data_IF_068581685137
#
_entry.id   IF_068581685137
#
_cell.length_a   1.000
_cell.length_b   1.000
_cell.length_c   1.000
_cell.angle_alpha   90.00
_cell.angle_beta   90.00
_cell.angle_gamma   90.00
#
_symmetry.space_group_name_H-M   'P 1'
#
loop_
_entity.id
_entity.type
_entity.pdbx_description
1 polymer ?
#
# COMPACT_ATOMS: atom_id res chain seq x y z
N UNK A 1 20.95 -28.71 -3.62
CA UNK A 1 20.61 -27.89 -5.08
C UNK A 1 20.22 -26.22 -4.25
N UNK A 2 20.73 -25.29 -5.16
CA UNK A 2 20.77 -23.75 -5.04
C UNK A 2 18.82 -23.60 -5.56
N UNK A 3 18.20 -22.75 -5.01
CA UNK A 3 17.28 -22.82 -5.92
C UNK A 3 18.14 -21.03 -6.73
N UNK A 4 17.84 -21.35 -8.06
CA UNK A 4 18.17 -20.37 -8.34
C UNK A 4 16.83 -18.83 -8.93
N UNK A 5 17.09 -17.74 -8.49
CA UNK A 5 16.06 -16.77 -8.32
C UNK A 5 16.86 -15.49 -9.51
N UNK A 6 15.63 -15.47 -10.29
CA UNK A 6 16.30 -13.97 -11.64
C UNK A 6 15.47 -12.66 -10.93
N UNK A 7 16.45 -11.60 -10.49
CA UNK A 7 15.99 -10.61 -9.87
C UNK A 7 16.23 -9.42 -10.93
N UNK A 8 15.13 -8.50 -11.27
CA UNK A 8 14.97 -7.40 -11.67
C UNK A 8 15.26 -6.05 -11.03
N UNK A 9 15.61 -4.79 -11.63
CA UNK A 9 15.96 -3.86 -10.55
C UNK A 9 16.27 -2.65 -11.45
N UNK A 10 14.99 -1.76 -11.59
CA UNK A 10 14.68 -0.86 -12.48
C UNK A 10 14.72 0.48 -12.03
N UNK A 11 16.08 1.27 -11.82
CA UNK A 11 16.31 2.35 -11.16
C UNK A 11 16.73 3.24 -11.83
N UNK A 12 16.64 5.06 -12.20
CA UNK A 12 17.67 5.53 -13.06
C UNK A 12 19.02 6.25 -12.32
N UNK A 13 18.75 5.51 -10.71
CA UNK A 13 19.92 6.21 -10.33
C UNK A 13 20.90 4.69 -10.17
N UNK A 14 22.13 4.65 -11.09
CA UNK A 14 23.43 3.76 -10.83
C UNK A 14 24.08 3.30 -9.46
N UNK A 15 23.77 4.26 -8.50
CA UNK A 15 24.45 3.93 -7.22
C UNK A 15 23.28 3.38 -6.45
N UNK A 16 22.13 3.16 -6.53
CA UNK A 16 21.09 2.44 -5.69
C UNK A 16 20.73 0.83 -6.30
N UNK A 17 21.18 0.59 -7.47
CA UNK A 17 21.39 -0.53 -8.35
C UNK A 17 22.11 -1.12 -7.30
N UNK A 18 23.69 -0.84 -8.01
CA UNK A 18 24.46 -1.13 -6.67
C UNK A 18 24.31 -1.61 -5.33
N UNK A 19 24.27 -0.50 -4.55
CA UNK A 19 23.51 -0.91 -3.42
C UNK A 19 23.28 -1.94 -2.90
N UNK A 20 21.64 -1.99 -3.82
CA UNK A 20 21.11 -3.42 -3.71
C UNK A 20 21.58 -4.44 -4.33
N UNK A 21 21.82 -4.59 -5.18
CA UNK A 21 23.15 -5.48 -5.85
C UNK A 21 23.86 -6.59 -4.61
N UNK A 22 24.90 -5.29 -3.89
CA UNK A 22 25.40 -5.84 -2.95
C UNK A 22 24.76 -6.57 -1.57
N UNK A 23 23.69 -5.34 -1.29
CA UNK A 23 22.98 -6.23 -0.28
C UNK A 23 22.44 -7.58 -0.65
N UNK A 24 21.52 -7.85 -1.44
CA UNK A 24 20.85 -8.88 -2.33
C UNK A 24 21.96 -10.34 -1.82
N UNK A 25 23.45 -9.66 -2.54
CA UNK A 25 24.61 -10.62 -2.85
C UNK A 25 24.92 -10.91 -1.23
N UNK A 26 24.88 -10.20 -0.53
CA UNK A 26 25.41 -10.30 1.07
C UNK A 26 24.37 -10.97 1.90
N UNK A 27 22.97 -11.48 1.38
CA UNK A 27 21.96 -12.07 2.15
C UNK A 27 22.40 -13.13 2.25
N UNK A 28 22.48 -13.97 3.45
CA UNK A 28 23.28 -15.28 3.86
C UNK A 28 21.74 -16.48 3.74
N UNK A 29 21.75 -16.82 2.93
CA UNK A 29 20.91 -17.60 2.31
C UNK A 29 20.80 -18.72 2.77
N UNK A 30 22.48 -19.18 3.35
CA UNK A 30 22.91 -20.70 4.11
C UNK A 30 23.07 -21.52 3.01
N UNK A 31 23.64 -20.91 1.48
CA UNK A 31 23.32 -21.53 0.26
C UNK A 31 22.10 -22.08 -0.40
N UNK A 32 20.83 -22.05 0.53
CA UNK A 32 19.51 -22.04 -0.81
C UNK A 32 19.03 -21.57 -1.56
N UNK A 33 19.76 -20.21 -2.05
CA UNK A 33 19.45 -19.29 -3.30
C UNK A 33 20.70 -18.61 -4.37
N UNK A 34 20.44 -18.85 -4.92
CA UNK A 34 21.78 -18.13 -6.05
C UNK A 34 20.81 -17.43 -6.99
N UNK A 35 21.39 -15.69 -6.56
CA UNK A 35 20.82 -15.02 -7.48
C UNK A 35 21.34 -14.56 -8.75
N UNK A 36 21.30 -14.42 -9.68
CA UNK A 36 21.48 -13.44 -10.79
C UNK A 36 20.38 -12.57 -11.23
N UNK A 37 21.38 -11.18 -10.98
CA UNK A 37 20.55 -9.76 -11.34
C UNK A 37 20.53 -9.12 -12.67
N UNK A 38 19.69 -8.85 -13.23
CA UNK A 38 19.59 -7.93 -14.63
C UNK A 38 19.07 -6.55 -14.21
N UNK A 39 20.21 -5.57 -14.67
CA UNK A 39 19.63 -4.10 -14.41
C UNK A 39 18.91 -3.93 -15.46
N UNK A 40 18.03 -2.65 -15.18
CA UNK A 40 17.58 -1.44 -16.18
C UNK A 40 17.37 -0.21 -15.48
N UNK A 41 17.82 1.40 -16.34
CA UNK A 41 17.95 2.24 -15.59
C UNK A 41 17.19 3.30 -16.27
N UNK A 42 15.72 2.82 -16.81
CA UNK A 42 14.97 3.58 -17.30
C UNK A 42 13.08 2.38 -17.54
N UNK A 43 12.27 3.47 -18.02
CA UNK A 43 11.10 2.49 -18.29
C UNK A 43 11.58 2.02 -19.59
N UNK A 44 11.82 2.12 -20.51
CA UNK A 44 12.83 1.43 -21.79
C UNK A 44 13.56 0.28 -21.84
N UNK A 45 14.25 0.11 -20.82
CA UNK A 45 15.24 -0.47 -20.82
C UNK A 45 14.61 -1.44 -19.50
N UNK A 46 14.27 -1.41 -19.35
CA UNK A 46 13.10 -1.91 -18.20
C UNK A 46 12.06 -2.93 -19.00
N UNK A 47 11.35 -2.21 -19.99
CA UNK A 47 10.06 -2.34 -20.89
C UNK A 47 11.13 -3.47 -21.13
N UNK A 48 12.00 -3.60 -21.84
CA UNK A 48 13.02 -4.35 -22.89
C UNK A 48 13.05 -5.47 -21.96
N UNK A 49 13.77 -5.73 -20.88
CA UNK A 49 13.92 -6.48 -19.87
C UNK A 49 13.23 -7.79 -19.86
N UNK A 50 11.88 -7.02 -19.87
CA UNK A 50 10.74 -7.83 -19.34
C UNK A 50 10.43 -8.69 -20.72
N UNK A 51 10.10 -7.90 -21.92
CA UNK A 51 10.08 -8.38 -22.85
C UNK A 51 10.64 -9.58 -23.57
N UNK A 52 12.45 -9.73 -23.56
CA UNK A 52 13.26 -10.27 -23.70
C UNK A 52 13.44 -11.37 -23.11
N UNK A 53 13.05 -11.59 -21.85
CA UNK A 53 13.57 -12.28 -21.07
C UNK A 53 13.67 -13.40 -21.07
N UNK A 54 14.55 -14.30 -21.52
CA UNK A 54 14.20 -15.99 -21.73
C UNK A 54 13.63 -16.79 -20.14
N UNK A 55 14.42 -16.46 -19.41
CA UNK A 55 14.01 -16.42 -18.18
C UNK A 55 13.16 -16.02 -17.70
N UNK A 56 11.69 -16.12 -16.37
CA UNK A 56 10.94 -15.59 -15.50
C UNK A 56 11.86 -14.85 -14.56
N UNK A 57 11.66 -14.02 -14.13
CA UNK A 57 11.84 -13.40 -13.32
C UNK A 57 11.19 -13.49 -11.82
N UNK A 58 11.93 -14.05 -10.76
CA UNK A 58 10.83 -14.07 -9.37
C UNK A 58 10.80 -12.65 -8.51
N UNK A 59 11.90 -11.97 -8.43
CA UNK A 59 11.83 -11.20 -7.97
C UNK A 59 11.94 -9.48 -9.21
N UNK A 60 11.13 -8.59 -8.64
CA UNK A 60 11.60 -7.50 -9.13
C UNK A 60 11.53 -6.02 -8.47
N UNK A 61 12.19 -5.27 -8.38
CA UNK A 61 12.16 -3.82 -7.87
C UNK A 61 12.20 -2.73 -9.18
N UNK A 62 11.26 -2.35 -8.61
CA UNK A 62 10.75 -1.00 -9.54
C UNK A 62 11.19 0.52 -9.15
N UNK A 63 11.82 1.34 -9.16
CA UNK A 63 11.30 2.62 -9.08
C UNK A 63 10.30 3.54 -9.63
N UNK A 64 9.27 4.10 -9.17
CA UNK A 64 8.03 4.71 -10.00
C UNK A 64 8.53 5.74 -10.58
N UNK A 65 9.21 6.50 -10.36
CA UNK A 65 9.84 7.80 -10.92
C UNK A 65 11.15 7.79 -11.99
N UNK A 66 11.16 7.06 -13.17
CA UNK A 66 12.50 7.29 -14.04
C UNK A 66 12.12 7.32 -15.29
N UNK A 67 12.81 7.97 -15.89
CA UNK A 67 12.18 8.35 -18.00
C UNK A 67 11.64 7.65 -18.42
N UNK A 68 10.82 8.27 -19.09
CA UNK A 68 9.92 7.66 -19.29
C UNK A 68 9.78 6.69 -21.16
N UNK A 69 9.50 5.64 -21.54
CA UNK A 69 9.11 5.01 -22.54
C UNK A 69 7.50 5.07 -23.31
N UNK A 70 7.37 6.53 -23.79
CA UNK A 70 6.18 6.61 -23.80
C UNK A 70 5.71 5.99 -25.81
N UNK A 71 6.78 5.23 -26.38
CA UNK A 71 6.75 4.82 -27.51
C UNK A 71 5.71 3.45 -27.04
N UNK A 72 5.62 2.92 -26.09
CA UNK A 72 4.98 1.85 -25.54
C UNK A 72 4.00 2.34 -24.67
N UNK A 73 3.77 3.66 -24.11
CA UNK A 73 3.06 3.90 -23.27
C UNK A 73 3.38 3.50 -21.74
N UNK A 74 4.71 3.20 -21.62
CA UNK A 74 5.13 2.84 -19.66
C UNK A 74 5.40 4.78 -19.69
N UNK A 75 5.02 4.73 -18.20
CA UNK A 75 5.50 6.29 -18.07
C UNK A 75 5.87 5.93 -16.56
N UNK A 76 5.88 4.94 -16.16
CA UNK A 76 6.34 4.88 -15.12
C UNK A 76 6.94 3.74 -14.36
N UNK A 77 7.61 3.36 -13.19
CA UNK A 77 7.69 2.19 -12.55
C UNK A 77 6.24 1.19 -12.59
N UNK A 78 4.74 1.89 -12.32
CA UNK A 78 3.77 1.30 -11.89
C UNK A 78 3.84 0.68 -13.67
N UNK A 79 3.88 1.16 -14.46
CA UNK A 79 3.47 0.65 -15.73
C UNK A 79 3.92 -0.40 -16.00
N UNK A 80 5.29 -0.99 -15.59
CA UNK A 80 6.50 -1.63 -15.18
C UNK A 80 6.17 -2.90 -14.43
N UNK A 81 5.32 -2.46 -12.96
CA UNK A 81 4.99 -3.40 -12.61
C UNK A 81 3.81 -4.36 -13.35
N UNK A 82 2.76 -3.75 -13.22
CA UNK A 82 1.36 -4.15 -14.33
C UNK A 82 2.12 -4.99 -15.66
N UNK A 83 3.03 -4.53 -15.80
CA UNK A 83 3.46 -5.29 -17.35
C UNK A 83 4.04 -6.37 -16.68
N UNK A 84 4.99 -6.78 -16.06
CA UNK A 84 5.56 -7.64 -15.41
C UNK A 84 4.36 -8.48 -14.64
N UNK A 85 3.60 -8.41 -14.24
CA UNK A 85 2.56 -9.58 -13.89
C UNK A 85 1.59 -9.65 -14.62
N UNK A 86 1.32 -9.57 -16.08
CA UNK A 86 0.68 -10.22 -17.09
C UNK A 86 1.53 -10.73 -17.85
N UNK A 87 3.13 -10.21 -17.77
CA UNK A 87 4.25 -11.26 -18.86
C UNK A 87 4.11 -12.23 -17.72
N UNK A 88 4.77 -12.15 -16.50
CA UNK A 88 5.26 -13.10 -15.10
C UNK A 88 4.57 -13.07 -13.96
N UNK A 89 2.86 -13.93 -13.95
CA UNK A 89 2.28 -13.32 -12.89
C UNK A 89 2.86 -14.16 -11.53
N UNK A 90 3.89 -14.93 -11.36
CA UNK A 90 4.48 -15.36 -10.26
C UNK A 90 5.55 -14.32 -9.40
N UNK A 91 6.13 -13.54 -10.81
CA UNK A 91 6.91 -12.44 -10.17
C UNK A 91 6.77 -11.93 -8.77
N UNK A 92 7.29 -11.45 -7.98
CA UNK A 92 7.25 -11.06 -6.88
C UNK A 92 7.46 -9.48 -6.83
N UNK A 93 6.88 -8.51 -6.71
CA UNK A 93 6.82 -7.16 -7.16
C UNK A 93 7.35 -6.06 -6.16
N UNK A 94 7.71 -5.03 -6.02
CA UNK A 94 8.64 -4.37 -4.77
C UNK A 94 8.97 -3.23 -5.55
N UNK A 95 7.57 -2.24 -5.14
CA UNK A 95 8.16 -0.62 -5.46
C UNK A 95 8.70 0.10 -4.81
N UNK A 96 9.68 1.03 -4.94
CA UNK A 96 10.30 1.82 -4.25
C UNK A 96 9.49 3.38 -4.78
N UNK A 97 9.51 4.09 -3.79
CA UNK A 97 8.77 5.42 -4.21
C UNK A 97 9.11 6.56 -3.07
N UNK A 98 9.45 7.95 -3.56
CA UNK A 98 9.34 9.12 -2.91
C UNK A 98 8.24 9.53 -2.62
N UNK A 99 6.91 8.94 -2.79
CA UNK A 99 5.81 9.42 -2.77
C UNK A 99 5.34 9.04 -1.52
N UNK A 100 4.78 10.07 -1.04
CA UNK A 100 3.84 9.68 0.59
C UNK A 100 2.40 10.33 0.43
N UNK A 101 2.04 10.71 -0.32
CA UNK A 101 0.55 10.69 -0.63
C UNK A 101 0.12 9.45 0.02
N UNK A 102 -1.35 9.98 1.01
CA UNK A 102 -2.33 8.73 0.97
C UNK A 102 -2.86 7.92 -0.41
N UNK A 103 -3.45 9.29 -1.16
CA UNK A 103 -4.15 8.99 -2.16
C UNK A 103 -3.08 8.20 -3.03
N UNK A 104 -2.19 8.65 -3.40
CA UNK A 104 -1.22 7.36 -4.38
C UNK A 104 -1.01 6.54 -4.03
N UNK A 105 -0.32 6.16 -2.68
CA UNK A 105 -0.19 5.31 -1.57
C UNK A 105 -1.57 4.02 -2.19
N UNK A 106 -2.30 4.69 -1.18
CA UNK A 106 -3.54 3.61 -2.13
C UNK A 106 -3.68 3.21 -2.93
N UNK A 107 -3.91 4.14 -4.21
CA UNK A 107 -4.26 4.04 -5.44
C UNK A 107 -2.84 2.58 -6.12
N UNK A 108 -1.85 3.25 -5.42
CA UNK A 108 -0.70 2.12 -5.96
C UNK A 108 -0.93 0.27 -5.13
N UNK A 109 -1.93 0.69 -3.98
CA UNK A 109 -1.67 -0.81 -3.39
C UNK A 109 -3.14 -1.48 -4.11
N UNK A 110 -4.46 -0.57 -4.60
CA UNK A 110 -5.13 -1.46 -4.92
C UNK A 110 -4.86 -1.64 -6.64
N UNK A 111 -4.58 -0.72 -7.37
CA UNK A 111 -3.96 -1.16 -8.72
C UNK A 111 -2.74 -2.56 -8.87
N UNK A 112 -1.97 -2.47 -8.31
CA UNK A 112 -0.82 -3.24 -8.34
C UNK A 112 -0.92 -4.28 -7.02
N UNK A 113 -1.26 -4.14 -6.19
CA UNK A 113 -1.11 -5.12 -4.88
C UNK A 113 0.43 -5.32 -4.94
N UNK A 114 0.94 -4.77 -5.03
CA UNK A 114 2.90 -5.34 -4.82
C UNK A 114 2.78 -6.23 -3.50
N UNK A 115 3.58 -7.20 -3.64
CA UNK A 115 4.16 -7.79 -2.20
C UNK A 115 5.17 -7.17 -1.42
N UNK A 116 5.96 -6.07 -2.07
CA UNK A 116 6.54 -5.06 -1.68
C UNK A 116 5.79 -2.95 -2.46
N UNK A 117 6.45 -2.55 -1.04
CA UNK A 117 6.29 -0.74 -0.92
C UNK A 117 6.19 0.22 -0.03
N UNK A 118 8.08 0.34 -0.63
CA UNK A 118 8.68 1.45 0.14
C UNK A 118 8.70 2.36 -0.11
N UNK A 119 9.12 3.32 0.85
CA UNK A 119 8.94 4.84 0.91
C UNK A 119 10.57 4.86 0.51
N UNK A 120 11.18 4.99 -0.09
CA UNK A 120 12.94 5.66 -0.34
C UNK A 120 13.81 6.06 1.07
N UNK A 121 12.87 6.95 1.59
CA UNK A 121 12.93 7.74 2.99
C UNK A 121 12.96 6.58 3.77
N UNK A 122 12.48 5.48 4.04
CA UNK A 122 12.49 4.64 5.28
C UNK A 122 13.98 3.50 4.85
N UNK A 123 13.74 3.56 3.70
CA UNK A 123 14.89 2.68 2.72
C UNK A 123 16.17 2.63 3.20
N UNK A 124 17.02 1.52 4.61
CA UNK A 124 17.96 1.45 4.49
C UNK A 124 18.61 -0.18 4.18
N UNK A 125 20.13 -0.09 4.28
CA UNK A 125 20.65 -1.79 3.81
C UNK A 125 19.50 -2.66 4.98
N UNK A 126 19.59 -2.51 5.48
CA UNK A 126 18.85 -3.55 6.75
C UNK A 126 17.65 -3.65 6.49
N UNK A 127 16.72 -2.69 6.01
CA UNK A 127 15.24 -2.51 5.75
C UNK A 127 15.17 -3.26 4.38
N UNK A 128 16.13 -2.90 3.64
CA UNK A 128 16.13 -3.86 2.16
C UNK A 128 16.43 -5.28 2.36
N UNK A 129 17.20 -5.49 3.29
CA UNK A 129 17.13 -6.95 3.43
C UNK A 129 16.22 -7.68 4.53
N UNK A 130 16.02 -7.12 5.28
CA UNK A 130 14.06 -7.15 5.85
C UNK A 130 13.37 -7.97 4.73
N UNK A 131 12.86 -6.66 4.12
CA UNK A 131 12.12 -7.03 2.93
C UNK A 131 12.03 -7.60 2.02
N UNK A 132 13.55 -7.81 1.88
CA UNK A 132 13.69 -9.20 0.47
C UNK A 132 13.62 -10.33 1.38
N UNK A 133 14.06 -10.87 2.30
CA UNK A 133 13.86 -11.78 3.30
C UNK A 133 12.22 -12.06 3.41
N UNK A 134 10.93 -11.32 3.51
CA UNK A 134 10.19 -11.69 4.19
C UNK A 134 9.82 -12.22 2.58
N UNK A 135 9.80 -11.46 1.28
CA UNK A 135 9.13 -11.40 0.15
C UNK A 135 9.66 -12.47 -0.64
N UNK A 136 11.28 -13.31 -0.52
CA UNK A 136 11.46 -14.68 -0.59
C UNK A 136 10.63 -15.87 0.11
N UNK A 137 10.32 -15.19 1.63
CA UNK A 137 9.11 -16.07 2.34
C UNK A 137 7.70 -16.25 1.83
N UNK A 138 7.54 -15.49 1.07
CA UNK A 138 6.06 -15.30 0.26
C UNK A 138 5.20 -14.29 1.38
N UNK A 139 5.54 -13.30 2.25
CA UNK A 139 5.42 -12.58 3.36
C UNK A 139 5.67 -11.32 2.44
N UNK A 140 4.53 -10.10 2.51
CA UNK A 140 4.58 -9.16 1.85
C UNK A 140 5.23 -7.85 2.79
N UNK A 141 5.55 -6.82 2.53
CA UNK A 141 6.61 -6.17 3.41
C UNK A 141 5.82 -4.48 2.44
N UNK A 142 5.78 -4.08 3.52
CA UNK A 142 5.07 -2.45 3.40
C UNK A 142 6.39 -1.51 4.46
N UNK A 143 6.89 -0.61 3.92
CA UNK A 143 7.66 0.24 5.37
C UNK A 143 6.74 1.21 6.39
N UNK A 144 7.38 1.47 7.30
CA UNK A 144 7.23 2.29 8.54
C UNK A 144 5.85 3.24 8.45
N UNK A 145 6.11 4.00 6.99
CA UNK A 145 5.33 4.88 6.51
C UNK A 145 4.20 5.04 5.74
N UNK A 146 4.56 3.84 4.62
CA UNK A 146 2.89 3.30 4.15
C UNK A 146 2.20 2.68 5.04
N UNK A 147 2.64 2.34 6.07
CA UNK A 147 1.77 1.22 6.66
C UNK A 147 1.23 2.17 7.76
N UNK A 148 1.78 3.36 8.36
CA UNK A 148 1.05 4.62 9.11
C UNK A 148 -0.20 5.49 7.86
N UNK A 149 0.01 5.54 7.24
CA UNK A 149 -0.72 5.88 5.70
C UNK A 149 -1.88 5.25 5.33
N UNK A 150 -1.87 3.46 4.94
CA UNK A 150 -2.41 2.98 5.10
C UNK A 150 -3.49 2.73 6.62
N UNK A 151 -2.81 2.62 7.57
CA UNK A 151 -3.59 2.38 8.35
C UNK A 151 -4.37 3.60 8.73
N UNK A 152 -4.26 4.90 8.68
CA UNK A 152 -4.59 6.45 8.55
C UNK A 152 -6.41 6.24 7.88
N UNK A 153 -6.08 5.64 6.51
CA UNK A 153 -7.40 4.81 5.50
C UNK A 153 -7.95 4.12 6.11
N UNK A 154 -7.26 3.07 7.38
CA UNK A 154 -8.41 2.32 8.16
C UNK A 154 -9.46 2.94 8.99
N UNK A 155 -8.55 4.31 9.42
CA UNK A 155 -9.32 5.12 10.44
C UNK A 155 -10.36 5.95 9.61
N UNK A 156 -10.15 6.36 8.48
CA UNK A 156 -10.29 7.43 7.03
C UNK A 156 -11.45 6.48 6.63
N UNK A 157 -11.34 5.02 6.26
CA UNK A 157 -12.59 4.30 6.36
C UNK A 157 -13.54 3.37 7.03
N UNK A 158 -13.38 3.96 8.47
CA UNK A 158 -14.62 3.82 9.05
C UNK A 158 -15.03 5.47 9.20
N UNK A 159 -14.99 6.14 8.05
CA UNK A 159 -15.40 7.53 7.40
C UNK A 159 -17.08 6.98 7.71
N UNK A 160 -17.80 8.28 8.80
CA UNK A 160 -19.09 8.38 9.01
C UNK A 160 -19.67 8.55 7.53
N UNK A 161 -20.26 7.61 6.95
CA UNK A 161 -20.59 7.06 6.36
C UNK A 161 -22.35 7.44 5.94
N UNK A 162 -23.10 7.46 5.08
CA UNK A 162 -24.75 7.70 4.69
C UNK A 162 -25.71 7.39 5.73
N UNK A 163 -25.35 6.15 6.99
CA UNK A 163 -26.09 6.28 7.91
C UNK A 163 -25.81 6.51 8.88
N UNK A 164 -25.01 6.76 8.99
CA UNK A 164 -23.86 7.66 10.52
C UNK A 164 -24.24 8.95 10.40
N UNK A 165 -23.98 9.61 8.95
CA UNK A 165 -24.65 10.99 8.79
C UNK A 165 -26.45 11.26 9.45
N UNK A 166 -27.06 9.85 8.64
CA UNK A 166 -28.29 9.41 9.23
C UNK A 166 -28.98 10.03 10.76
N UNK A 167 -27.87 8.60 11.75
CA UNK A 167 -28.01 8.71 12.75
C UNK A 167 -27.72 9.98 13.80
N UNK A 168 -26.75 10.42 12.93
CA UNK A 168 -26.00 11.71 13.71
C UNK A 168 -27.07 12.99 13.39
N UNK A 169 -27.73 13.07 12.07
CA UNK A 169 -29.04 14.08 12.40
C UNK A 169 -30.18 13.72 12.74
N UNK A 170 -30.44 12.46 13.15
CA UNK A 170 -31.78 12.22 14.00
C UNK A 170 -31.61 12.44 15.56
N UNK A 171 -30.26 12.08 15.66
CA UNK A 171 -29.44 12.33 17.18
C UNK A 171 -30.05 14.14 17.52
N UNK A 172 -29.39 14.71 16.54
CA UNK A 172 -29.20 16.03 16.57
C UNK A 172 -30.77 16.69 16.95
N UNK A 173 -32.06 16.15 16.15
CA UNK A 173 -33.21 16.31 16.08
C UNK A 173 -34.12 16.21 17.59
N UNK A 174 -32.73 15.25 18.46
CA UNK A 174 -33.80 14.76 19.43
C UNK A 174 -34.01 13.23 19.30
N UNK A 175 -34.46 12.46 18.73
CA UNK A 175 -35.01 11.12 18.16
C UNK A 175 -34.22 10.71 19.50
N UNK A 176 -34.86 9.36 20.32
CA UNK A 176 -34.19 8.96 21.59
C UNK A 176 -33.30 7.26 20.26
N UNK A 177 -32.09 6.83 20.59
CA UNK A 177 -31.44 5.99 20.13
C UNK A 177 -32.77 4.76 19.51
N UNK A 178 -33.34 3.96 20.55
CA UNK A 178 -34.30 3.47 20.34
C UNK A 178 -35.60 3.38 18.96
N UNK A 179 -35.67 4.64 18.52
CA UNK A 179 -36.73 4.85 17.80
C UNK A 179 -35.53 5.04 16.22
N UNK A 180 -34.66 5.21 16.22
CA UNK A 180 -33.91 5.94 14.99
C UNK A 180 -33.89 4.43 14.01
N UNK A 181 -34.48 3.79 13.95
CA UNK A 181 -34.36 2.50 13.53
C UNK A 181 -36.33 2.67 12.17
N UNK A 182 -36.73 3.20 13.07
CA UNK A 182 -38.01 3.75 12.25
C UNK A 182 -37.61 4.93 10.71
N UNK A 183 -36.20 5.05 11.09
CA UNK A 183 -35.90 6.33 10.23
C UNK A 183 -34.76 6.26 9.14
N UNK A 184 -33.74 4.63 9.47
CA UNK A 184 -33.17 4.43 8.57
C UNK A 184 -32.98 2.57 8.44
N UNK A 185 -32.37 2.02 7.83
CA UNK A 185 -32.81 0.79 7.85
C UNK A 185 -31.70 -0.26 8.30
N UNK A 186 -31.54 0.12 9.53
CA UNK A 186 -30.61 -0.39 10.65
C UNK A 186 -31.50 -1.34 11.73
N UNK A 187 -30.82 -2.02 12.55
CA UNK A 187 -31.70 -2.89 13.63
C UNK A 187 -31.20 -1.73 14.91
N UNK A 188 -31.74 -1.42 15.92
CA UNK A 188 -31.48 -0.85 17.13
C UNK A 188 -29.77 -1.21 17.26
N UNK A 189 -29.40 -2.59 17.69
CA UNK A 189 -28.15 -3.14 17.86
C UNK A 189 -27.02 -2.61 16.49
N UNK A 190 -26.97 -2.79 15.55
CA UNK A 190 -26.40 -1.90 14.36
C UNK A 190 -26.14 -0.07 14.90
N UNK A 191 -27.30 0.50 15.24
CA UNK A 191 -27.34 1.72 15.73
C UNK A 191 -26.59 1.97 17.41
N UNK A 192 -26.82 0.94 18.05
CA UNK A 192 -25.89 1.48 18.92
C UNK A 192 -24.28 1.11 18.80
N UNK A 193 -23.88 -0.14 18.26
CA UNK A 193 -22.56 -0.48 17.58
C UNK A 193 -21.76 0.58 17.23
N UNK A 194 -22.87 1.66 15.93
CA UNK A 194 -22.17 2.90 15.44
C UNK A 194 -22.34 3.82 15.67
N UNK A 195 -22.79 4.50 17.00
CA UNK A 195 -22.68 5.31 17.69
C UNK A 195 -21.61 5.00 18.20
N UNK A 196 -21.04 4.04 19.09
CA UNK A 196 -19.81 3.54 19.81
C UNK A 196 -18.47 3.92 19.02
N UNK A 197 -18.33 2.88 17.67
CA UNK A 197 -17.65 3.82 16.85
C UNK A 197 -17.68 5.05 16.48
N UNK A 198 -18.38 6.09 16.19
CA UNK A 198 -18.16 7.29 15.86
C UNK A 198 -17.47 8.05 16.97
N UNK A 199 -17.67 7.79 18.46
CA UNK A 199 -17.61 8.00 19.47
C UNK A 199 -16.04 7.78 19.42
N UNK A 200 -15.78 6.56 19.10
CA UNK A 200 -13.97 6.61 18.54
C UNK A 200 -13.43 7.41 17.98
N UNK A 201 -13.93 7.57 17.14
CA UNK A 201 -14.24 8.06 15.64
C UNK A 201 -13.82 9.08 15.71
N UNK A 202 -14.20 10.04 16.50
CA UNK A 202 -14.59 11.43 17.12
C UNK A 202 -13.99 11.61 18.24
N UNK A 203 -12.77 10.65 18.73
CA UNK A 203 -11.88 10.46 20.48
C UNK A 203 -12.88 11.27 21.14
N UNK A 204 -14.14 10.72 21.03
CA UNK A 204 -14.82 10.91 22.75
C UNK A 204 -14.70 10.05 23.14
N UNK A 205 -13.51 9.94 24.14
CA UNK A 205 -14.08 9.02 25.41
C UNK A 205 -14.83 8.92 26.66
N UNK A 206 -15.79 7.83 26.24
CA UNK A 206 -16.40 7.65 27.37
C UNK A 206 -18.02 8.49 27.18
N UNK A 207 -17.76 9.48 26.12
CA UNK A 207 -18.81 10.62 26.31
C UNK A 207 -20.53 10.03 25.67
N UNK A 208 -21.59 10.98 26.13
CA UNK A 208 -22.75 11.00 25.98
C UNK A 208 -22.95 11.28 24.64
N UNK A 209 -24.19 11.05 24.08
CA UNK A 209 -24.78 11.41 22.73
C UNK A 209 -25.17 13.00 22.55
N UNK A 210 -24.85 13.40 23.93
CA UNK A 210 -24.83 15.32 23.09
C UNK A 210 -23.29 15.30 23.00
N UNK A 211 -22.41 14.73 24.31
CA UNK A 211 -21.06 14.73 23.27
C UNK A 211 -20.67 14.72 21.79
N UNK A 212 -20.98 13.44 21.48
CA UNK A 212 -21.39 12.77 19.82
C UNK A 212 -22.08 14.00 19.28
N UNK A 213 -23.26 14.65 19.76
CA UNK A 213 -24.01 15.58 18.41
C UNK A 213 -22.61 17.07 18.64
N UNK A 214 -22.39 17.16 19.51
CA UNK A 214 -21.29 18.13 19.63
C UNK A 214 -20.48 18.86 18.70
N UNK A 215 -19.78 17.25 19.01
CA UNK A 215 -18.61 16.76 18.45
C UNK A 215 -18.47 16.66 16.42
N UNK A 216 -19.57 16.35 16.13
CA UNK A 216 -19.90 16.03 14.88
C UNK A 216 -20.37 17.49 14.32
N UNK A 217 -21.16 18.56 14.57
CA UNK A 217 -20.97 19.97 14.47
C UNK A 217 -19.74 20.65 14.59
N UNK A 218 -18.85 20.59 15.53
CA UNK A 218 -17.42 21.08 15.61
C UNK A 218 -16.83 20.67 13.79
N UNK A 219 -17.02 19.19 13.44
CA UNK A 219 -16.07 18.74 12.37
C UNK A 219 -16.89 19.23 11.01
N UNK A 220 -18.07 19.94 11.06
CA UNK A 220 -18.83 20.16 10.02
C UNK A 220 -19.75 18.74 9.20
N UNK A 221 -19.66 17.54 10.35
CA UNK A 221 -20.12 16.30 9.78
C UNK A 221 -21.97 17.07 9.94
N UNK A 222 -22.78 17.59 10.51
CA UNK A 222 -24.02 17.91 10.67
C UNK A 222 -24.72 19.52 10.12
#
# INVERSE_FOLDING_TARGET
MSIAVNILIVDDHPFIIEAYKNAIKGYNSKGTYEFAITQAKDCKTGYEAITEATEPFGIAFFDLSMPVYEEKGIYSGEDLALLIKREMPDCKIILLTMHTELLKINTIIKNINPNGLVIKNDLTFDELLIAFDKILKDENYYSQTVVKLVSQLQYDNIEIDAFDKQILYHLSKGTKTKDIPQFVPLSLSAVEKRKLNLKETLEIKGGSDIDLIREAKNKGLL
#
